data_IF_852156589427
#
_entry.id   IF_852156589427
#
_cell.length_a   1.000
_cell.length_b   1.000
_cell.length_c   1.000
_cell.angle_alpha   90.00
_cell.angle_beta   90.00
_cell.angle_gamma   90.00
#
_symmetry.space_group_name_H-M   'P 1'
#
loop_
_entity.id
_entity.type
_entity.pdbx_description
1 polymer ?
#
# COMPACT_ATOMS: atom_id res chain seq x y z
N UNK A 1 40.45 107.59 -23.53
CA UNK A 1 39.33 108.29 -22.96
C UNK A 1 38.25 107.52 -22.79
N UNK A 2 37.48 106.47 -22.49
CA UNK A 2 36.56 105.44 -22.69
C UNK A 2 36.14 105.01 -21.10
N UNK A 3 34.69 105.38 -21.37
CA UNK A 3 33.98 105.10 -19.66
C UNK A 3 33.68 103.37 -19.87
N UNK A 4 34.34 102.56 -19.43
CA UNK A 4 33.56 101.40 -18.62
C UNK A 4 32.50 101.45 -17.82
N UNK A 5 31.40 101.23 -18.51
CA UNK A 5 30.15 100.69 -17.84
C UNK A 5 30.45 99.37 -17.32
N UNK A 6 30.11 98.82 -15.95
CA UNK A 6 29.86 98.04 -15.58
C UNK A 6 28.62 97.26 -15.90
N UNK A 7 28.05 96.06 -16.24
CA UNK A 7 26.71 95.63 -15.83
C UNK A 7 26.53 94.79 -14.70
N UNK A 8 25.55 94.60 -14.31
CA UNK A 8 25.51 93.80 -13.13
C UNK A 8 24.77 92.90 -13.67
N UNK A 9 25.17 91.39 -13.80
CA UNK A 9 24.03 90.59 -13.86
C UNK A 9 23.79 89.98 -12.90
N UNK A 10 22.38 89.78 -12.63
CA UNK A 10 21.68 88.95 -11.04
C UNK A 10 21.62 87.49 -12.29
N UNK A 11 22.52 86.85 -11.47
CA UNK A 11 22.11 85.19 -11.53
C UNK A 11 21.35 84.86 -10.09
N UNK A 12 19.77 84.56 -11.21
CA UNK A 12 19.22 83.85 -10.46
C UNK A 12 19.69 81.99 -10.34
N UNK A 13 20.09 81.75 -8.86
CA UNK A 13 19.72 80.10 -8.68
C UNK A 13 18.32 79.61 -8.59
N UNK A 14 18.35 79.17 -9.46
CA UNK A 14 16.72 77.98 -9.85
C UNK A 14 17.14 76.79 -9.14
N UNK A 15 17.03 76.55 -7.76
CA UNK A 15 16.90 75.21 -7.00
C UNK A 15 15.76 74.59 -7.59
N UNK A 16 16.48 73.15 -8.36
CA UNK A 16 15.92 72.19 -8.99
C UNK A 16 15.80 71.58 -7.63
N UNK A 17 14.62 71.14 -7.18
CA UNK A 17 14.38 70.06 -6.39
C UNK A 17 14.06 68.95 -6.89
N UNK A 18 14.63 67.91 -7.57
CA UNK A 18 14.54 66.88 -7.91
C UNK A 18 13.74 65.98 -6.70
N UNK A 19 12.16 65.80 -6.90
CA UNK A 19 11.65 64.74 -6.32
C UNK A 19 11.91 63.35 -7.05
N UNK A 20 12.95 62.81 -6.62
CA UNK A 20 13.10 61.40 -6.84
C UNK A 20 11.39 60.48 -5.92
N UNK A 21 11.07 60.55 -6.90
CA UNK A 21 9.88 59.37 -6.65
C UNK A 21 10.53 57.70 -7.11
N UNK A 22 10.58 57.47 -6.02
CA UNK A 22 10.80 56.01 -6.04
C UNK A 22 10.15 55.24 -5.67
N UNK A 23 10.00 54.81 -6.97
CA UNK A 23 9.01 53.50 -7.66
C UNK A 23 9.57 52.33 -6.67
N UNK A 24 9.00 52.25 -5.60
CA UNK A 24 9.46 51.07 -4.79
C UNK A 24 8.48 50.05 -5.50
N UNK A 25 9.79 49.11 -6.36
CA UNK A 25 9.49 47.73 -6.71
C UNK A 25 8.85 47.20 -5.88
N UNK A 26 7.62 46.79 -5.31
CA UNK A 26 7.17 45.82 -4.28
C UNK A 26 7.60 44.35 -5.44
N UNK A 27 8.58 43.94 -5.48
CA UNK A 27 8.24 42.53 -5.71
C UNK A 27 7.74 41.99 -4.63
N UNK A 28 6.60 41.78 -5.54
CA UNK A 28 5.97 40.39 -4.30
C UNK A 28 6.85 39.15 -4.73
N UNK A 29 7.45 39.52 -3.34
CA UNK A 29 8.19 37.58 -3.43
C UNK A 29 7.26 36.81 -3.60
N UNK A 30 6.84 36.42 -4.34
CA UNK A 30 6.48 34.94 -4.76
C UNK A 30 7.00 33.85 -3.81
N UNK A 31 6.86 33.56 -2.92
CA UNK A 31 7.72 32.36 -1.88
C UNK A 31 7.11 31.35 -3.24
N UNK A 32 8.24 30.76 -4.20
CA UNK A 32 8.11 29.55 -4.99
C UNK A 32 8.10 28.68 -3.81
N UNK A 33 7.05 28.46 -3.22
CA UNK A 33 6.77 26.75 -2.63
C UNK A 33 7.07 26.29 -4.19
N UNK A 34 8.16 25.57 -3.28
CA UNK A 34 8.50 23.89 -3.66
C UNK A 34 7.38 23.21 -4.03
N UNK A 35 6.95 22.91 -5.00
CA UNK A 35 5.82 21.73 -5.65
C UNK A 35 6.11 20.57 -6.28
N UNK A 36 6.27 19.68 -5.01
CA UNK A 36 6.20 18.30 -5.43
C UNK A 36 5.22 17.44 -6.16
N UNK A 37 5.60 16.45 -7.12
CA UNK A 37 4.54 15.92 -8.15
C UNK A 37 4.39 14.48 -7.43
N UNK A 38 4.01 13.94 -7.26
CA UNK A 38 4.21 12.40 -6.88
C UNK A 38 2.78 12.10 -7.39
N UNK A 39 3.53 10.89 -8.56
CA UNK A 39 1.93 9.89 -9.26
C UNK A 39 1.99 8.29 -8.81
N UNK A 40 0.61 8.18 -8.46
CA UNK A 40 0.68 6.88 -7.91
C UNK A 40 -0.44 6.56 -9.11
N UNK A 41 -0.32 5.23 -9.30
CA UNK A 41 -1.18 4.59 -10.53
C UNK A 41 -1.31 2.71 -9.45
N UNK A 42 -2.33 2.50 -9.72
CA UNK A 42 -2.95 1.66 -8.37
C UNK A 42 -3.82 0.13 -9.55
N UNK A 43 -3.68 -1.16 -9.26
CA UNK A 43 -4.04 -1.96 -10.30
C UNK A 43 -5.26 -2.34 -10.16
N UNK A 44 -6.21 -1.48 -9.28
CA UNK A 44 -7.34 -1.34 -8.84
C UNK A 44 -7.68 -0.53 -7.55
N UNK A 45 -8.62 0.38 -7.67
CA UNK A 45 -9.00 1.46 -6.79
C UNK A 45 -10.07 0.74 -5.53
N UNK A 46 -10.72 -0.33 -5.71
CA UNK A 46 -11.68 -0.58 -4.88
C UNK A 46 -10.98 -1.69 -4.26
N UNK A 47 -9.60 -2.29 -4.12
CA UNK A 47 -9.19 -2.89 -3.56
C UNK A 47 -9.64 -2.39 -1.96
N UNK A 48 -10.00 -3.02 -0.65
CA UNK A 48 -9.94 -2.31 0.38
C UNK A 48 -8.31 -2.14 1.09
N UNK A 49 -7.62 -3.41 0.98
CA UNK A 49 -5.85 -2.78 1.27
C UNK A 49 -5.13 -2.09 0.86
N UNK A 50 -5.19 -1.83 -0.89
CA UNK A 50 -4.58 -1.05 -1.69
C UNK A 50 -5.39 0.82 -1.32
N UNK A 51 -6.51 0.95 -1.02
CA UNK A 51 -7.22 2.09 -0.78
C UNK A 51 -7.09 2.96 0.99
N UNK A 52 -6.21 2.14 1.21
CA UNK A 52 -6.07 1.99 2.68
C UNK A 52 -4.58 2.76 3.04
N UNK A 53 -3.56 2.34 1.88
CA UNK A 53 -2.23 2.21 1.80
C UNK A 53 -2.08 3.88 1.19
N UNK A 54 -2.72 4.03 0.04
CA UNK A 54 -3.27 5.47 -0.96
C UNK A 54 -3.56 6.71 0.05
N UNK A 55 -4.74 6.15 0.61
CA UNK A 55 -5.40 7.11 1.69
C UNK A 55 -4.20 7.85 2.51
N UNK A 56 -3.45 7.01 3.50
CA UNK A 56 -2.51 6.98 4.20
C UNK A 56 -0.83 7.57 3.93
N UNK A 57 -0.92 7.29 2.36
CA UNK A 57 -0.30 8.55 1.45
C UNK A 57 -0.82 9.64 1.42
N UNK A 58 -1.81 10.21 1.39
CA UNK A 58 -2.63 11.32 0.82
C UNK A 58 -2.47 12.07 2.58
N UNK A 59 -2.45 11.23 3.47
CA UNK A 59 -2.95 11.76 5.16
C UNK A 59 -1.31 12.53 5.05
N UNK A 60 -0.24 11.67 5.08
CA UNK A 60 1.45 11.84 5.04
C UNK A 60 1.58 13.14 4.56
N UNK A 61 1.34 13.03 3.42
CA UNK A 61 1.19 14.32 2.21
C UNK A 61 0.46 15.92 2.78
N UNK A 62 -0.25 15.84 3.50
CA UNK A 62 -1.02 16.81 4.26
C UNK A 62 -0.35 17.39 5.61
N UNK A 63 0.08 16.24 5.87
CA UNK A 63 1.02 16.13 7.37
C UNK A 63 2.14 17.09 6.89
N UNK A 64 2.75 16.89 6.05
CA UNK A 64 4.38 16.73 5.75
C UNK A 64 3.93 18.60 5.21
N UNK A 65 3.19 19.02 4.10
CA UNK A 65 3.11 20.46 3.53
C UNK A 65 2.98 21.44 4.53
N UNK A 66 2.12 20.87 5.89
CA UNK A 66 2.19 21.82 6.96
C UNK A 66 3.26 21.90 7.68
N UNK A 67 4.01 20.73 7.72
CA UNK A 67 5.34 20.69 8.67
C UNK A 67 6.34 21.68 7.79
N UNK A 68 6.57 21.56 6.59
CA UNK A 68 7.79 21.97 6.04
C UNK A 68 7.01 23.44 5.01
N UNK A 69 6.30 23.57 5.17
CA UNK A 69 5.32 24.63 4.06
C UNK A 69 6.06 24.74 2.67
N UNK A 70 5.77 23.40 2.19
CA UNK A 70 5.97 23.02 0.87
C UNK A 70 4.42 22.62 0.41
N UNK A 71 4.96 22.38 -0.88
CA UNK A 71 3.49 22.31 -1.54
C UNK A 71 3.16 20.84 -2.32
N UNK A 72 2.50 19.40 -1.75
CA UNK A 72 2.70 18.35 -2.84
C UNK A 72 1.10 17.63 -2.92
N UNK A 73 1.45 17.53 -4.09
CA UNK A 73 0.76 17.44 -5.30
C UNK A 73 0.78 15.85 -5.57
N UNK A 74 -0.60 14.94 -5.11
CA UNK A 74 -0.24 13.55 -5.47
C UNK A 74 -1.51 13.22 -6.43
N UNK A 75 -1.58 12.58 -7.50
CA UNK A 75 -2.58 12.18 -8.25
C UNK A 75 -2.42 10.61 -8.32
N UNK A 76 -3.79 9.99 -7.54
CA UNK A 76 -4.11 8.23 -7.86
C UNK A 76 -4.58 8.16 -9.04
N UNK A 77 -4.58 7.21 -10.02
CA UNK A 77 -4.94 6.74 -10.97
C UNK A 77 -5.45 5.08 -10.96
N UNK A 78 -6.57 4.65 -11.35
CA UNK A 78 -6.98 3.47 -11.17
C UNK A 78 -6.37 3.15 -12.80
N UNK A 79 -5.96 1.62 -12.88
CA UNK A 79 -5.98 1.15 -13.94
C UNK A 79 -6.68 0.14 -14.57
N UNK A 80 -7.57 -0.40 -13.70
CA UNK A 80 -8.44 -1.14 -13.97
C UNK A 80 -8.26 -2.62 -14.40
N UNK A 81 -7.45 -2.89 -13.69
CA UNK A 81 -6.70 -4.22 -14.00
C UNK A 81 -5.92 -4.46 -15.36
N UNK A 82 -5.41 -2.93 -16.18
CA UNK A 82 -4.99 -3.15 -17.39
C UNK A 82 -3.91 -2.61 -17.37
N UNK A 83 -2.99 -3.34 -18.10
CA UNK A 83 -1.45 -2.79 -18.56
C UNK A 83 -1.58 -2.22 -19.15
N UNK A 84 -2.33 -2.17 -19.80
CA UNK A 84 -2.22 -0.78 -21.11
C UNK A 84 -2.26 0.21 -20.86
N UNK A 85 -3.18 0.48 -19.92
CA UNK A 85 -4.05 1.74 -18.60
C UNK A 85 -2.73 2.06 -18.19
N UNK A 86 -2.41 1.12 -17.25
CA UNK A 86 -1.37 1.44 -16.23
C UNK A 86 0.12 2.37 -16.80
N UNK A 87 0.38 1.34 -18.44
CA UNK A 87 1.60 2.33 -19.03
C UNK A 87 1.09 3.51 -19.34
N UNK A 88 0.00 3.85 -20.11
CA UNK A 88 -0.86 5.13 -20.80
C UNK A 88 -0.67 6.17 -19.26
N UNK A 89 -1.07 5.48 -17.98
CA UNK A 89 -0.93 6.68 -16.93
C UNK A 89 0.53 6.88 -16.18
N UNK A 90 1.60 5.80 -16.21
CA UNK A 90 2.69 5.79 -16.80
C UNK A 90 3.70 7.40 -17.30
N UNK A 91 3.29 7.27 -18.52
CA UNK A 91 3.05 7.94 -19.56
C UNK A 91 2.72 9.37 -18.96
N UNK A 92 1.57 9.34 -18.79
CA UNK A 92 0.95 10.60 -18.35
C UNK A 92 2.00 11.53 -17.08
N UNK A 93 2.04 10.37 -16.18
CA UNK A 93 3.03 11.41 -15.25
C UNK A 93 4.47 11.77 -16.10
N UNK A 94 4.96 11.30 -16.64
CA UNK A 94 6.29 11.01 -17.05
C UNK A 94 6.00 12.80 -18.25
N UNK A 95 5.26 12.68 -18.71
CA UNK A 95 4.88 13.92 -19.93
C UNK A 95 4.29 14.71 -18.90
N UNK A 96 3.60 14.99 -17.48
CA UNK A 96 3.18 16.51 -16.89
C UNK A 96 4.56 16.37 -15.76
N UNK A 97 5.61 15.69 -16.18
CA UNK A 97 7.05 16.01 -14.91
C UNK A 97 6.47 15.45 -13.64
N UNK A 98 6.40 14.22 -13.22
CA UNK A 98 6.07 14.22 -11.92
C UNK A 98 7.70 13.67 -11.75
N UNK A 99 7.47 14.17 -10.26
CA UNK A 99 9.30 13.69 -9.39
C UNK A 99 9.04 12.76 -9.27
N UNK A 100 8.39 11.75 -9.01
CA UNK A 100 8.38 10.42 -8.70
C UNK A 100 7.10 9.27 -9.22
N UNK A 101 7.31 8.41 -9.54
CA UNK A 101 6.24 7.35 -10.01
C UNK A 101 5.83 6.15 -9.04
N UNK A 102 4.93 6.05 -8.16
CA UNK A 102 4.77 5.05 -7.64
C UNK A 102 3.61 3.76 -8.48
N UNK A 103 3.73 2.80 -8.39
CA UNK A 103 2.79 1.88 -8.93
C UNK A 103 2.74 0.37 -7.94
N UNK A 104 1.68 0.45 -7.90
CA UNK A 104 0.89 -1.08 -7.22
C UNK A 104 0.60 -1.47 -8.71
N UNK A 105 1.58 -2.42 -9.36
CA UNK A 105 1.74 -2.94 -10.61
C UNK A 105 0.50 -3.93 -11.22
N UNK A 106 -0.06 -4.27 -12.09
CA UNK A 106 -1.19 -4.93 -12.26
C UNK A 106 -0.46 -6.08 -12.88
N UNK A 107 -0.03 -6.12 -13.47
CA UNK A 107 0.76 -7.67 -13.71
C UNK A 107 2.52 -7.43 -13.86
N UNK A 108 2.82 -8.34 -11.98
CA UNK A 108 4.35 -7.96 -11.80
C UNK A 108 5.35 -8.84 -12.98
N UNK A 109 4.84 -9.46 -13.88
CA UNK A 109 6.37 -9.78 -14.81
C UNK A 109 6.55 -9.08 -15.75
N UNK A 110 5.39 -7.64 -16.33
CA UNK A 110 5.59 -6.82 -17.39
C UNK A 110 6.53 -5.84 -16.30
N UNK A 111 6.86 -5.70 -14.96
CA UNK A 111 7.26 -4.62 -14.70
C UNK A 111 8.39 -3.86 -15.84
N UNK A 112 9.24 -4.50 -16.67
CA UNK A 112 10.52 -4.21 -17.35
C UNK A 112 9.70 -3.19 -17.75
N UNK A 113 9.28 -2.84 -18.64
CA UNK A 113 8.29 -1.68 -19.80
C UNK A 113 7.71 -0.76 -18.93
N UNK A 114 7.17 -1.00 -17.96
CA UNK A 114 7.44 0.55 -16.87
C UNK A 114 8.62 1.18 -16.68
N UNK A 115 9.44 0.00 -16.26
CA UNK A 115 10.86 0.64 -15.39
C UNK A 115 11.53 0.85 -16.93
N UNK A 116 11.36 0.82 -18.25
CA UNK A 116 12.37 1.38 -19.05
C UNK A 116 11.73 2.77 -19.74
N UNK A 117 10.51 3.09 -19.31
CA UNK A 117 10.03 4.06 -20.00
C UNK A 117 10.47 5.39 -18.19
N UNK A 118 10.47 5.00 -17.18
CA UNK A 118 10.93 5.47 -16.27
C UNK A 118 12.63 6.47 -16.10
N UNK A 119 12.69 4.77 -16.57
CA UNK A 119 14.67 5.40 -17.05
C UNK A 119 14.86 5.87 -18.12
N UNK A 120 14.16 5.83 -18.77
CA UNK A 120 14.24 6.88 -20.25
C UNK A 120 14.03 8.23 -19.81
N UNK A 121 13.01 8.34 -19.32
CA UNK A 121 13.05 9.81 -18.51
C UNK A 121 13.36 10.44 -16.78
N UNK A 122 14.46 9.36 -16.62
CA UNK A 122 14.99 9.77 -15.13
C UNK A 122 13.89 9.75 -13.85
N UNK A 123 13.10 9.52 -14.47
CA UNK A 123 11.91 9.69 -13.46
C UNK A 123 11.72 8.21 -12.13
N UNK A 124 12.03 8.45 -11.45
CA UNK A 124 12.55 7.47 -9.98
C UNK A 124 11.32 6.75 -9.99
N UNK A 125 11.09 5.64 -9.69
CA UNK A 125 9.95 4.91 -9.62
C UNK A 125 10.22 3.55 -8.29
N UNK A 126 9.30 3.52 -7.29
CA UNK A 126 8.24 2.70 -6.52
C UNK A 126 7.35 2.05 -7.08
N UNK A 127 7.48 0.85 -6.60
CA UNK A 127 6.62 -0.43 -6.54
C UNK A 127 6.19 -0.72 -5.12
N UNK A 128 5.07 -1.23 -4.81
CA UNK A 128 4.46 -1.33 -4.12
C UNK A 128 3.22 -2.48 -4.19
N UNK A 129 3.55 -3.18 -2.62
CA UNK A 129 2.56 -4.57 -2.79
C UNK A 129 2.70 -5.68 -3.96
N UNK A 130 2.29 -5.51 -5.18
CA UNK A 130 2.48 -6.48 -5.98
C UNK A 130 4.40 -6.43 -6.24
N UNK A 131 5.24 -7.04 -5.94
CA UNK A 131 6.56 -7.26 -6.22
C UNK A 131 6.62 -7.62 -7.60
N UNK A 132 8.23 -6.81 -8.44
CA UNK A 132 8.32 -7.16 -9.82
C UNK A 132 9.34 -8.25 -9.05
N UNK A 133 9.40 -9.28 -10.51
CA UNK A 133 10.80 -10.27 -10.72
C UNK A 133 11.86 -9.32 -10.23
N UNK A 134 12.57 -9.72 -9.43
CA UNK A 134 14.07 -9.23 -9.49
C UNK A 134 15.00 -8.89 -10.36
N UNK A 135 14.75 -9.91 -11.27
CA UNK A 135 15.22 -9.31 -12.74
C UNK A 135 15.08 -8.03 -13.08
N UNK A 136 13.87 -7.87 -13.20
CA UNK A 136 13.47 -5.89 -13.43
C UNK A 136 13.67 -5.07 -12.36
N UNK A 137 13.96 -5.71 -10.98
CA UNK A 137 14.21 -4.70 -10.25
C UNK A 137 16.14 -3.80 -10.16
N UNK A 138 16.48 -5.20 -10.94
CA UNK A 138 18.16 -5.08 -11.20
C UNK A 138 18.43 -3.77 -12.56
N UNK A 139 17.02 -3.66 -13.22
CA UNK A 139 17.24 -3.52 -15.09
C UNK A 139 17.98 -1.50 -14.46
N UNK A 140 17.63 -0.60 -13.34
CA UNK A 140 17.79 0.53 -12.85
C UNK A 140 18.10 0.51 -11.11
N UNK A 141 19.16 1.44 -10.98
CA UNK A 141 19.15 1.74 -10.04
C UNK A 141 18.00 2.88 -8.60
N UNK A 142 17.36 3.61 -10.03
CA UNK A 142 16.37 4.68 -9.08
C UNK A 142 14.99 3.58 -9.39
N UNK A 143 15.08 2.21 -9.03
CA UNK A 143 13.78 1.42 -8.56
C UNK A 143 14.05 0.92 -7.18
N UNK A 144 12.76 1.23 -6.39
CA UNK A 144 12.27 0.66 -5.30
C UNK A 144 11.53 -0.23 -5.00
N UNK A 145 11.00 -0.95 -4.44
CA UNK A 145 9.82 -1.88 -3.61
C UNK A 145 9.44 -1.73 -1.97
N UNK A 146 8.63 -1.57 -2.00
CA UNK A 146 7.76 -1.76 -0.60
C UNK A 146 6.78 -2.14 -0.43
N UNK A 147 7.39 -3.32 0.59
CA UNK A 147 5.77 -4.47 0.50
C UNK A 147 5.99 -4.79 2.19
N UNK A 148 5.53 -6.01 1.76
CA UNK A 148 5.41 -7.13 3.27
C UNK A 148 6.08 -8.32 2.96
N UNK A 149 6.52 -9.00 4.43
CA UNK A 149 7.36 -10.67 3.86
C UNK A 149 5.94 -11.33 3.87
N UNK A 150 5.71 -11.94 2.52
CA UNK A 150 4.54 -13.03 2.21
C UNK A 150 4.64 -14.35 3.13
N UNK A 151 6.02 -14.95 3.52
CA UNK A 151 6.65 -16.21 4.30
C UNK A 151 5.59 -16.11 5.59
N UNK A 152 5.96 -14.57 6.01
CA UNK A 152 5.94 -14.25 7.34
C UNK A 152 4.48 -14.39 7.80
N UNK A 153 3.56 -13.76 6.57
CA UNK A 153 2.27 -13.77 6.95
C UNK A 153 1.64 -14.92 7.07
N UNK A 154 1.85 -15.56 5.72
CA UNK A 154 1.40 -17.63 5.82
C UNK A 154 1.84 -17.74 6.99
N UNK A 155 2.97 -18.00 7.37
CA UNK A 155 3.62 -18.68 9.11
C UNK A 155 2.79 -17.86 10.24
N UNK A 156 2.28 -16.95 10.41
CA UNK A 156 1.64 -16.11 11.30
C UNK A 156 0.11 -16.64 10.96
N UNK A 157 -0.66 -16.82 10.27
CA UNK A 157 -2.05 -17.34 9.59
C UNK A 157 -1.85 -18.53 10.05
N UNK A 158 -1.07 -19.58 9.43
CA UNK A 158 -1.32 -21.43 10.44
C UNK A 158 -0.60 -21.29 11.90
N UNK A 159 0.22 -19.99 12.86
CA UNK A 159 0.08 -20.16 13.99
C UNK A 159 -1.03 -20.05 14.64
N UNK A 160 -1.94 -19.60 14.19
CA UNK A 160 -3.45 -19.02 14.83
C UNK A 160 -4.17 -20.49 14.98
N UNK A 161 -3.81 -21.36 13.87
CA UNK A 161 -4.91 -22.64 14.06
C UNK A 161 -3.78 -23.65 14.76
N UNK A 162 -2.24 -23.38 14.78
CA UNK A 162 -1.50 -24.04 16.13
C UNK A 162 -1.87 -24.18 17.07
N UNK A 163 -2.08 -22.33 17.42
CA UNK A 163 -2.33 -22.00 18.96
C UNK A 163 -3.77 -22.80 19.66
N UNK A 164 -4.85 -22.40 18.04
CA UNK A 164 -5.85 -23.05 18.86
C UNK A 164 -6.42 -24.55 18.50
N UNK A 165 -5.87 -25.16 17.98
CA UNK A 165 -5.40 -26.99 18.12
C UNK A 165 -4.44 -27.24 19.40
N UNK A 166 -3.60 -26.44 20.05
CA UNK A 166 -3.06 -26.95 21.41
C UNK A 166 -3.95 -26.67 22.65
N UNK A 167 -4.54 -25.71 21.97
CA UNK A 167 -5.63 -24.79 23.60
C UNK A 167 -6.39 -25.74 23.72
N UNK A 168 -7.14 -26.05 22.14
CA UNK A 168 -8.87 -26.57 22.82
C UNK A 168 -8.57 -28.04 20.95
N UNK A 169 -8.17 -28.80 20.99
CA UNK A 169 -8.16 -29.75 19.87
C UNK A 169 -9.42 -30.01 19.35
N UNK A 170 -10.46 -29.94 20.51
CA UNK A 170 -12.15 -30.89 20.02
C UNK A 170 -12.60 -29.37 18.92
N UNK A 171 -12.36 -28.19 19.20
CA UNK A 171 -12.65 -27.02 18.57
C UNK A 171 -12.35 -27.12 16.84
N UNK A 172 -11.39 -27.36 16.72
CA UNK A 172 -10.95 -27.79 15.51
C UNK A 172 -11.09 -28.92 14.67
N UNK A 173 -10.80 -30.22 15.48
CA UNK A 173 -10.69 -31.75 14.53
C UNK A 173 -12.27 -31.93 15.46
N UNK A 174 -13.24 -31.79 14.39
CA UNK A 174 -14.65 -32.34 15.25
C UNK A 174 -15.23 -33.56 15.09
N UNK A 175 -14.72 -33.67 14.09
CA UNK A 175 -14.68 -35.21 13.90
C UNK A 175 -13.80 -36.41 14.61
N UNK A 176 -12.86 -35.94 14.63
CA UNK A 176 -11.43 -36.53 16.65
C UNK A 176 -11.19 -37.21 15.29
N UNK A 177 -10.67 -37.45 14.11
CA UNK A 177 -9.55 -38.03 13.12
C UNK A 177 -8.35 -37.82 13.60
N UNK A 178 -8.32 -36.49 13.94
CA UNK A 178 -6.35 -36.13 13.92
C UNK A 178 -6.02 -35.42 13.13
N UNK A 179 -6.70 -35.47 11.95
CA UNK A 179 -6.86 -34.38 11.45
C UNK A 179 -7.43 -33.26 11.07
N UNK A 180 -7.25 -31.77 10.37
CA UNK A 180 -7.51 -30.43 10.08
C UNK A 180 -8.18 -30.58 8.38
N UNK A 181 -9.65 -30.67 8.83
CA UNK A 181 -10.13 -30.42 6.74
C UNK A 181 -10.34 -29.15 6.78
N UNK A 182 -9.85 -28.21 5.62
CA UNK A 182 -9.79 -27.02 5.55
C UNK A 182 -10.26 -27.09 3.98
N UNK A 183 -10.47 -25.97 3.61
CA UNK A 183 -10.92 -24.95 2.34
C UNK A 183 -10.18 -24.18 1.82
N UNK A 184 -9.62 -23.36 1.18
CA UNK A 184 -8.55 -22.37 0.78
C UNK A 184 -8.74 -21.61 0.29
N UNK A 185 -9.24 -20.01 0.23
CA UNK A 185 -9.81 -19.22 -0.63
C UNK A 185 -8.47 -18.50 -1.24
N UNK A 186 -8.03 -18.38 -2.45
CA UNK A 186 -6.81 -17.79 -2.59
C UNK A 186 -7.04 -16.41 -3.41
N UNK A 187 -5.87 -15.97 -3.63
CA UNK A 187 -5.92 -14.89 -3.98
C UNK A 187 -5.77 -14.77 -5.65
N UNK A 188 -5.65 -13.64 -6.23
CA UNK A 188 -5.50 -13.53 -7.81
C UNK A 188 -4.39 -14.45 -8.36
N UNK A 189 -4.62 -15.06 -9.35
CA UNK A 189 -3.45 -15.85 -9.76
C UNK A 189 -2.17 -15.22 -10.68
N UNK A 190 -0.50 -15.62 -10.31
CA UNK A 190 0.70 -14.62 -10.47
C UNK A 190 0.56 -13.61 -9.49
N UNK A 191 0.23 -13.27 -8.63
CA UNK A 191 0.44 -12.43 -7.27
C UNK A 191 1.25 -13.57 -6.59
N UNK A 192 2.92 -12.88 -6.21
CA UNK A 192 3.34 -13.30 -5.20
C UNK A 192 3.01 -14.11 -3.92
N UNK A 193 2.31 -13.45 -3.20
CA UNK A 193 1.36 -13.28 -1.78
C UNK A 193 0.24 -14.91 -1.67
N UNK A 194 -0.30 -14.79 -2.71
CA UNK A 194 -1.53 -15.64 -3.64
C UNK A 194 -0.29 -16.97 -2.77
N UNK A 195 0.78 -17.58 -3.80
CA UNK A 195 1.10 -18.74 -3.56
C UNK A 195 1.99 -19.19 -2.43
N UNK A 196 3.02 -18.00 -2.13
CA UNK A 196 3.24 -18.06 -0.41
C UNK A 196 2.28 -18.13 0.79
N UNK A 197 1.53 -17.29 0.57
CA UNK A 197 0.57 -17.17 1.64
C UNK A 197 0.06 -18.91 1.90
N UNK A 198 -0.47 -19.12 0.68
CA UNK A 198 -1.35 -20.55 0.88
C UNK A 198 -0.39 -21.66 1.36
N UNK A 199 1.11 -21.73 0.27
CA UNK A 199 1.83 -22.47 0.72
C UNK A 199 2.66 -22.58 2.41
N UNK A 200 2.70 -21.03 2.81
CA UNK A 200 3.63 -21.19 4.24
C UNK A 200 2.29 -21.34 5.43
N UNK A 201 1.35 -20.95 5.01
CA UNK A 201 0.09 -20.76 6.61
C UNK A 201 -0.20 -22.93 6.67
N UNK A 202 0.13 -23.78 5.55
CA UNK A 202 0.24 -25.31 5.27
C UNK A 202 1.10 -25.59 6.49
N UNK A 203 2.39 -25.25 5.00
CA UNK A 203 3.63 -25.92 5.76
C UNK A 203 3.86 -25.56 7.31
N UNK A 204 3.45 -24.46 8.06
CA UNK A 204 3.45 -24.17 9.31
C UNK A 204 3.04 -25.39 10.12
N UNK A 205 1.50 -25.19 9.83
CA UNK A 205 1.10 -26.50 10.57
C UNK A 205 1.39 -27.84 10.63
N UNK A 206 1.65 -28.06 9.21
CA UNK A 206 2.69 -29.35 8.93
C UNK A 206 3.73 -29.82 9.81
N UNK A 207 4.61 -28.79 9.71
CA UNK A 207 5.84 -28.15 10.44
C UNK A 207 5.82 -29.03 11.76
N UNK A 208 4.80 -28.03 12.59
CA UNK A 208 4.25 -28.78 13.69
C UNK A 208 3.46 -29.91 14.22
N UNK A 209 3.33 -30.79 13.15
CA UNK A 209 3.29 -32.00 13.62
C UNK A 209 1.61 -32.72 13.47
N UNK A 210 0.65 -31.12 12.97
CA UNK A 210 -0.43 -31.30 12.73
C UNK A 210 -1.16 -32.00 11.55
N UNK A 211 -1.75 -33.16 11.39
CA UNK A 211 -1.94 -33.28 10.07
C UNK A 211 -3.27 -32.24 9.43
N UNK A 212 -3.11 -32.16 7.99
CA UNK A 212 -4.17 -31.43 7.90
C UNK A 212 -5.05 -31.77 6.20
N UNK A 213 -6.00 -31.69 6.00
CA UNK A 213 -6.34 -32.49 4.88
C UNK A 213 -7.28 -31.54 3.61
N UNK A 214 -6.86 -31.28 2.49
CA UNK A 214 -7.22 -30.30 1.59
C UNK A 214 -8.47 -30.72 1.23
N UNK A 215 -9.99 -30.16 1.02
CA UNK A 215 -11.06 -30.18 0.70
C UNK A 215 -11.34 -29.96 -0.86
N UNK A 216 -11.24 -28.48 -0.95
CA UNK A 216 -10.72 -27.80 -1.72
C UNK A 216 -10.22 -26.32 -1.65
N UNK A 217 -9.49 -26.00 -3.01
CA UNK A 217 -9.06 -24.52 -2.98
C UNK A 217 -9.90 -23.76 -4.33
N UNK A 218 -9.86 -22.76 -4.45
CA UNK A 218 -10.16 -22.11 -5.59
C UNK A 218 -9.85 -20.45 -5.42
N UNK A 219 -9.36 -19.97 -6.23
CA UNK A 219 -8.88 -18.35 -6.74
C UNK A 219 -10.59 -17.65 -6.17
N UNK A 220 -10.27 -16.45 -5.47
CA UNK A 220 -11.69 -15.58 -5.42
C UNK A 220 -11.19 -14.13 -5.35
N UNK A 221 -9.70 -13.90 -6.47
CA UNK A 221 -9.06 -12.62 -6.75
C UNK A 221 -9.35 -11.40 -5.57
N UNK A 222 -9.04 -11.53 -4.06
CA UNK A 222 -8.58 -10.71 -3.04
C UNK A 222 -10.48 -10.30 -2.87
N UNK A 223 -11.13 -10.75 -3.67
CA UNK A 223 -13.29 -10.52 -3.27
C UNK A 223 -13.60 -10.94 -2.86
N UNK A 224 -14.91 -10.56 -1.75
CA UNK A 224 -15.70 -10.54 -1.06
C UNK A 224 -16.83 -11.81 -1.36
N UNK A 225 -17.25 -11.07 -2.87
CA UNK A 225 -18.20 -11.66 -3.71
C UNK A 225 -17.98 -12.60 -4.21
N UNK A 226 -16.79 -13.03 -4.85
CA UNK A 226 -15.75 -14.42 -5.10
C UNK A 226 -15.90 -15.35 -3.90
N UNK A 227 -15.58 -14.70 -3.06
CA UNK A 227 -15.12 -15.68 -1.79
C UNK A 227 -16.45 -16.41 -1.19
N UNK A 228 -17.63 -15.36 -0.91
CA UNK A 228 -18.64 -15.97 -0.91
C UNK A 228 -19.43 -17.28 -1.79
N UNK A 229 -19.58 -16.74 -3.04
CA UNK A 229 -20.00 -17.95 -4.19
C UNK A 229 -18.91 -19.25 -4.47
N UNK A 230 -17.71 -18.65 -3.94
CA UNK A 230 -16.82 -20.20 -3.75
C UNK A 230 -17.46 -21.21 -2.63
N UNK A 231 -17.42 -20.59 -1.32
CA UNK A 231 -17.31 -21.22 0.14
C UNK A 231 -19.07 -21.64 -0.21
N UNK A 232 -20.13 -21.02 -0.82
CA UNK A 232 -21.76 -21.50 -0.72
C UNK A 232 -21.68 -22.46 -1.74
N UNK A 233 -20.95 -22.74 -2.69
CA UNK A 233 -20.32 -24.09 -3.44
C UNK A 233 -20.09 -25.13 -2.22
N UNK A 234 -18.80 -25.05 -2.09
CA UNK A 234 -18.32 -25.78 -0.83
C UNK A 234 -19.12 -26.02 0.21
N UNK A 235 -19.80 -25.03 1.14
CA UNK A 235 -21.15 -25.83 1.71
C UNK A 235 -22.02 -26.59 1.75
N UNK A 236 -22.25 -26.09 0.15
CA UNK A 236 -23.28 -27.64 -0.15
C UNK A 236 -22.28 -29.12 -0.56
N UNK A 237 -21.06 -28.96 -0.85
CA UNK A 237 -20.04 -30.17 -1.77
C UNK A 237 -20.12 -30.73 0.00
N UNK A 238 -19.49 -30.41 0.87
CA UNK A 238 -18.84 -30.74 2.18
C UNK A 238 -19.48 -30.46 3.39
N UNK A 239 -20.27 -29.38 3.27
CA UNK A 239 -21.16 -29.54 4.68
C UNK A 239 -20.21 -29.25 5.95
N UNK A 240 -20.33 -30.50 6.95
CA UNK A 240 -19.91 -30.40 8.02
C UNK A 240 -18.45 -31.11 8.31
N UNK A 241 -18.08 -31.41 6.99
CA UNK A 241 -16.72 -31.67 7.07
C UNK A 241 -15.63 -30.32 7.03
N UNK A 242 -16.15 -29.48 6.44
CA UNK A 242 -15.21 -28.24 6.27
C UNK A 242 -15.14 -27.88 8.23
N UNK A 243 -13.97 -27.54 8.70
CA UNK A 243 -13.05 -26.98 9.81
C UNK A 243 -12.58 -26.22 9.91
N UNK A 244 -12.13 -25.39 8.59
CA UNK A 244 -10.79 -24.60 8.55
C UNK A 244 -11.42 -23.73 7.42
N UNK A 245 -11.53 -22.63 7.21
CA UNK A 245 -11.24 -21.80 5.85
C UNK A 245 -10.39 -21.07 6.21
N UNK A 246 -9.09 -21.21 5.38
CA UNK A 246 -7.92 -20.30 5.12
C UNK A 246 -8.41 -19.34 3.72
N UNK A 247 -7.96 -18.42 4.46
CA UNK A 247 -8.23 -17.38 3.11
C UNK A 247 -7.08 -16.00 3.34
N UNK A 248 -6.38 -16.01 1.94
CA UNK A 248 -5.27 -15.44 1.69
C UNK A 248 -5.27 -14.11 2.09
N UNK A 249 -6.55 -13.69 1.97
CA UNK A 249 -6.89 -11.92 2.48
C UNK A 249 -8.34 -11.78 3.40
N UNK A 250 -8.46 -11.36 3.77
CA UNK A 250 -9.51 -10.54 5.12
C UNK A 250 -11.00 -10.02 4.26
N UNK A 251 -10.85 -9.77 2.95
CA UNK A 251 -12.05 -9.74 2.61
C UNK A 251 -12.61 -10.76 1.82
N UNK A 252 -11.83 -11.63 1.62
CA UNK A 252 -12.78 -12.61 1.40
C UNK A 252 -12.69 -13.90 2.44
N UNK A 253 -11.95 -13.78 3.21
CA UNK A 253 -12.62 -14.43 4.72
C UNK A 253 -13.81 -13.61 5.15
N UNK A 254 -14.40 -12.33 4.97
CA UNK A 254 -15.12 -11.80 5.27
C UNK A 254 -17.09 -12.08 4.40
N UNK A 255 -15.98 -12.36 3.29
CA UNK A 255 -17.15 -13.18 2.11
C UNK A 255 -17.41 -14.83 2.90
N UNK A 256 -16.47 -15.18 2.71
CA UNK A 256 -16.81 -16.94 3.66
C UNK A 256 -17.77 -17.03 4.84
N UNK A 257 -16.99 -16.08 5.90
CA UNK A 257 -17.98 -15.86 6.79
C UNK A 257 -19.66 -16.04 6.81
N UNK A 258 -19.75 -14.38 5.85
CA UNK A 258 -21.31 -14.49 5.12
C UNK A 258 -21.70 -15.64 4.63
N UNK A 259 -20.95 -16.49 3.83
CA UNK A 259 -21.95 -17.37 3.23
C UNK A 259 -22.01 -18.42 4.77
N UNK A 260 -20.95 -19.10 5.65
CA UNK A 260 -21.56 -19.51 6.76
C UNK A 260 -22.66 -18.91 7.49
N UNK A 261 -22.84 -17.99 7.52
CA UNK A 261 -23.85 -17.45 8.40
C UNK A 261 -25.44 -17.38 7.39
N UNK A 262 -25.10 -17.52 6.45
CA UNK A 262 -26.66 -17.64 5.30
C UNK A 262 -27.12 -18.71 5.65
N UNK A 263 -26.20 -20.20 5.82
CA UNK A 263 -25.76 -20.92 5.68
C UNK A 263 -26.91 -21.52 7.01
N UNK A 264 -26.34 -20.95 8.10
CA UNK A 264 -26.79 -20.67 9.62
C UNK A 264 -25.42 -22.18 10.03
N UNK A 265 -24.52 -22.02 9.76
CA UNK A 265 -23.13 -22.64 10.41
C UNK A 265 -22.41 -21.61 10.85
N UNK A 266 -21.98 -22.56 12.10
CA UNK A 266 -21.38 -20.92 13.99
C UNK A 266 -20.24 -22.15 13.90
N UNK A 267 -19.89 -23.28 13.40
CA UNK A 267 -18.59 -23.77 14.48
C UNK A 267 -17.14 -23.46 13.12
N UNK A 268 -17.47 -23.54 11.98
CA UNK A 268 -16.11 -23.31 11.34
C UNK A 268 -15.07 -22.26 11.46
N UNK A 269 -13.62 -22.77 11.63
CA UNK A 269 -12.92 -21.61 12.04
C UNK A 269 -12.49 -20.93 10.63
N UNK A 270 -12.01 -19.78 10.92
CA UNK A 270 -11.85 -18.65 9.57
C UNK A 270 -11.16 -18.00 9.65
N UNK A 271 -10.03 -17.86 9.04
CA UNK A 271 -8.78 -16.53 9.39
C UNK A 271 -8.34 -15.97 7.78
N UNK A 272 -7.73 -14.99 7.97
CA UNK A 272 -7.11 -13.90 7.35
C UNK A 272 -5.77 -13.22 7.00
N UNK A 273 -6.01 -12.65 6.13
CA UNK A 273 -4.39 -11.58 6.24
C UNK A 273 -5.08 -10.26 5.77
N UNK A 274 -4.25 -8.99 6.21
CA UNK A 274 -4.62 -8.03 6.36
C UNK A 274 -4.56 -6.82 7.61
N UNK A 275 -5.34 -7.06 8.13
CA UNK A 275 -6.10 -6.52 9.06
C UNK A 275 -7.15 -5.26 9.08
N UNK A 276 -7.71 -5.66 8.24
CA UNK A 276 -8.89 -4.33 7.96
C UNK A 276 -10.03 -4.25 8.99
N UNK A 277 -10.25 -3.43 8.92
CA UNK A 277 -11.58 -2.94 10.50
C UNK A 277 -12.40 -3.96 10.27
N UNK A 278 -13.06 -4.09 9.31
CA UNK A 278 -14.85 -5.24 9.30
C UNK A 278 -13.65 -6.58 10.00
N UNK A 279 -12.35 -6.85 9.54
CA UNK A 279 -11.69 -8.22 9.98
C UNK A 279 -11.48 -8.13 11.51
N UNK A 280 -10.73 -7.20 11.72
CA UNK A 280 -10.90 -6.86 13.56
C UNK A 280 -12.10 -7.11 14.45
N UNK A 281 -13.26 -6.49 13.73
CA UNK A 281 -14.49 -6.43 14.33
C UNK A 281 -15.16 -8.08 14.29
N UNK A 282 -14.72 -8.73 13.17
CA UNK A 282 -14.94 -10.06 13.25
C UNK A 282 -14.33 -10.54 14.19
N UNK A 283 -13.02 -10.35 14.83
CA UNK A 283 -12.27 -11.42 15.26
C UNK A 283 -12.84 -10.90 17.21
N UNK A 284 -13.20 -9.79 16.92
CA UNK A 284 -13.59 -9.36 18.53
C UNK A 284 -14.76 -9.85 18.69
N UNK A 285 -16.23 -10.06 17.63
CA UNK A 285 -17.14 -10.79 17.75
C UNK A 285 -16.80 -12.50 17.53
N UNK A 286 -16.14 -12.70 17.68
CA UNK A 286 -15.82 -13.83 17.43
C UNK A 286 -16.52 -15.04 16.34
N UNK A 287 -16.27 -14.14 15.31
CA UNK A 287 -16.83 -14.65 13.99
C UNK A 287 -15.52 -15.16 13.39
N UNK A 288 -14.43 -14.60 13.33
CA UNK A 288 -13.44 -14.97 13.04
C UNK A 288 -12.01 -15.30 13.74
N UNK A 289 -11.37 -16.46 14.15
CA UNK A 289 -10.53 -16.48 14.84
C UNK A 289 -9.51 -15.89 14.92
N UNK A 290 -9.12 -15.10 13.84
CA UNK A 290 -7.78 -14.16 13.94
C UNK A 290 -7.59 -13.80 12.52
N UNK A 291 -6.54 -12.57 12.54
CA UNK A 291 -6.00 -11.99 11.18
C UNK A 291 -4.40 -11.83 11.40
N UNK A 292 -3.82 -11.16 10.34
CA UNK A 292 -2.46 -11.07 10.00
C UNK A 292 -2.61 -9.48 9.54
N UNK A 293 -2.67 -8.95 10.80
CA UNK A 293 -1.94 -7.21 9.94
C UNK A 293 -1.12 -6.63 9.18
N UNK A 294 -0.98 -6.77 7.73
CA UNK A 294 -0.52 -6.41 7.11
C UNK A 294 0.09 -5.02 7.12
N UNK A 295 0.92 -4.44 7.52
CA UNK A 295 0.58 -3.11 7.97
C UNK A 295 1.02 -2.22 7.09
N UNK A 296 -0.06 -1.63 6.48
CA UNK A 296 -0.24 -0.83 5.72
C UNK A 296 -0.22 1.01 6.03
N UNK A 297 0.16 1.06 7.08
CA UNK A 297 0.34 2.67 7.46
C UNK A 297 2.31 3.01 7.34
N UNK A 298 2.79 0.81 7.97
CA UNK A 298 4.40 0.98 7.44
C UNK A 298 4.66 1.29 6.07
N UNK A 299 4.23 0.74 5.41
CA UNK A 299 3.54 0.85 3.67
C UNK A 299 3.90 2.19 3.37
N UNK A 300 2.74 2.44 3.80
CA UNK A 300 2.53 4.16 3.11
C UNK A 300 3.73 5.15 3.47
N UNK A 301 4.22 5.45 4.76
CA UNK A 301 5.10 5.53 5.15
C UNK A 301 6.46 5.02 4.38
N UNK A 302 7.04 4.10 4.28
CA UNK A 302 8.24 4.07 3.79
C UNK A 302 7.83 4.23 1.84
N UNK A 303 6.36 4.35 1.44
CA UNK A 303 6.10 4.93 0.03
C UNK A 303 6.71 6.71 -0.25
N UNK A 304 6.10 7.06 0.69
CA UNK A 304 5.82 7.96 0.99
C UNK A 304 7.40 9.06 0.99
N UNK A 305 8.01 8.31 2.27
CA UNK A 305 9.63 8.79 2.92
C UNK A 305 10.62 8.69 1.27
N UNK A 306 10.37 7.38 0.80
CA UNK A 306 11.22 7.38 -0.56
C UNK A 306 10.86 8.47 -1.50
N UNK A 307 9.47 8.80 -1.67
CA UNK A 307 9.34 9.63 -2.39
C UNK A 307 9.50 10.90 -2.27
N UNK A 308 9.26 11.30 -1.03
CA UNK A 308 9.58 12.60 -0.54
C UNK A 308 11.28 12.95 -0.98
N UNK A 309 11.98 12.08 -0.10
CA UNK A 309 13.70 12.21 -0.40
C UNK A 309 13.87 12.48 -1.98
N UNK A 310 13.17 11.09 -2.70
CA UNK A 310 13.57 11.32 -3.48
C UNK A 310 13.48 12.88 -4.76
N UNK A 311 12.38 13.33 -4.33
CA UNK A 311 11.74 14.43 -5.24
C UNK A 311 12.42 16.25 -4.52
N UNK A 312 12.82 16.10 -3.38
CA UNK A 312 13.70 16.86 -2.58
C UNK A 312 15.56 16.92 -3.08
N UNK A 313 15.83 15.25 -3.47
CA UNK A 313 17.80 14.95 -3.57
C UNK A 313 17.42 14.82 -2.31
N UNK A 314 17.02 14.34 -1.74
CA UNK A 314 17.36 14.17 -0.14
C UNK A 314 18.26 12.94 -0.27
N UNK A 315 19.27 12.41 1.09
CA UNK A 315 19.66 11.23 1.30
C UNK A 315 19.03 9.99 1.24
N UNK A 316 18.72 9.37 0.72
CA UNK A 316 17.60 7.92 1.70
C UNK A 316 18.55 6.93 2.32
N UNK A 317 19.47 7.21 3.06
CA UNK A 317 20.08 6.85 4.33
C UNK A 317 19.12 6.65 5.38
N UNK A 318 18.57 7.99 5.30
CA UNK A 318 17.61 8.33 6.53
C UNK A 318 15.85 8.08 6.37
N UNK A 319 15.98 7.03 5.24
CA UNK A 319 14.50 6.42 5.09
C UNK A 319 14.38 5.04 6.04
N UNK A 320 13.82 4.95 7.13
CA UNK A 320 13.80 3.53 7.73
C UNK A 320 13.32 2.74 6.97
N UNK A 321 13.71 1.50 7.64
CA UNK A 321 13.58 0.05 7.06
C UNK A 321 13.95 0.01 5.45
N UNK A 322 14.56 0.83 4.69
CA UNK A 322 15.19 0.56 3.41
C UNK A 322 16.69 0.26 3.72
N UNK A 323 16.35 -0.92 2.80
CA UNK A 323 17.61 -2.02 3.01
C UNK A 323 17.77 -1.96 1.18
N UNK A 324 18.97 -1.56 1.08
CA UNK A 324 19.13 -1.52 -0.71
C UNK A 324 17.88 -0.86 -1.39
N UNK A 325 17.08 -1.51 -2.15
CA UNK A 325 15.99 -1.03 -2.78
C UNK A 325 15.01 -1.35 -2.09
N UNK A 326 14.83 -1.77 -1.00
CA UNK A 326 13.22 -2.49 -0.30
C UNK A 326 13.12 -2.28 0.80
N UNK A 327 11.69 -1.97 1.11
CA UNK A 327 11.38 -1.79 2.50
C UNK A 327 10.58 -2.81 2.63
N UNK A 328 10.69 -3.72 3.58
CA UNK A 328 10.20 -5.26 4.10
C UNK A 328 8.93 -4.84 4.85
N UNK A 329 7.71 -4.49 5.54
CA UNK A 329 6.66 -4.69 6.28
C UNK A 329 6.66 -5.67 7.51
N UNK A 330 6.45 -5.33 8.48
CA UNK A 330 6.49 -6.51 9.75
C UNK A 330 5.03 -7.12 9.50
N UNK A 331 4.40 -8.13 9.90
CA UNK A 331 3.04 -8.43 10.19
C UNK A 331 3.23 -8.92 11.44
N UNK A 332 1.86 -8.77 12.01
CA UNK A 332 1.42 -8.41 13.43
C UNK A 332 0.26 -9.67 13.64
N UNK A 333 -0.08 -10.84 14.27
CA UNK A 333 -0.70 -11.58 14.54
C UNK A 333 -1.67 -11.25 15.35
N UNK A 334 -2.89 -11.70 14.96
CA UNK A 334 -4.13 -10.64 15.89
C UNK A 334 -5.41 -11.96 16.10
N UNK A 335 -5.62 -11.79 17.58
CA UNK A 335 -6.77 -12.72 17.82
C UNK A 335 -7.73 -11.73 18.88
N UNK A 336 -8.55 -12.79 19.80
CA UNK A 336 -9.26 -12.16 20.54
C UNK A 336 -8.67 -11.17 21.90
N UNK A 337 -7.18 -11.61 21.93
CA UNK A 337 -6.83 -11.63 23.29
C UNK A 337 -6.44 -10.04 22.78
N UNK A 338 -5.80 -9.56 21.31
CA UNK A 338 -5.33 -8.24 21.30
C UNK A 338 -5.70 -7.77 20.20
N UNK A 339 -6.67 -7.84 19.68
CA UNK A 339 -7.35 -7.10 18.84
C UNK A 339 -8.03 -6.02 19.12
N UNK A 340 -8.39 -5.42 20.27
CA UNK A 340 -8.64 -4.41 20.93
C UNK A 340 -7.64 -2.99 20.94
N UNK A 341 -6.55 -3.31 20.47
CA UNK A 341 -5.25 -2.45 21.12
C UNK A 341 -5.45 -1.94 19.28
N UNK A 342 -5.78 -2.79 18.41
CA UNK A 342 -6.05 -2.33 16.80
C UNK A 342 -7.10 -2.01 16.16
N UNK A 343 -7.99 -1.94 17.12
CA UNK A 343 -9.68 -1.45 16.77
C UNK A 343 -9.81 -0.05 17.38
N UNK A 344 -9.20 1.16 16.64
CA UNK A 344 -9.51 2.77 16.93
C UNK A 344 -10.73 2.99 16.56
#
# INVERSE_FOLDING_TARGET
MGKMRVSSTFVAIIFMVNYLVGCTNNKEIYNNVEEIKIGVTVYKEDDKFISTITNNILELAKKKEKEENVKITIDILDAKENLANQCNQVDKFILNNYDIICVNIVDRTSAATIIDKAKSSNTPIIFFNREPVEEDMRRWKDVYYVGAEAEKSGELQGSLIIDKYTSDKSEIDKNGDGKIQYVMLEGEHGHQDTAIRTEYSIKTIVQNGIEVEKLADDTANWEFAQAKSKMTGWIKEFGSEIEVVFSNNDDMALGAIEALKEAEIHNVIVVGVDGVTEALEAVKNDEMLGTVISNSIAQAEGIFNIAYSKATNGDLSDVEGLEGKYIKTKHIKIDKNNVDVYLK
#
